data_IF_569201803134
#
_entry.id   IF_569201803134
#
_cell.length_a   1.000
_cell.length_b   1.000
_cell.length_c   1.000
_cell.angle_alpha   90.00
_cell.angle_beta   90.00
_cell.angle_gamma   90.00
#
_symmetry.space_group_name_H-M   'P 1'
#
loop_
_entity.id
_entity.type
_entity.pdbx_description
1 polymer ?
#
# COMPACT_ATOMS: atom_id res chain seq x y z
N UNK A 1 -8.07 -18.65 9.68
CA UNK A 1 -7.62 -17.75 10.27
C UNK A 1 -7.59 -16.85 9.73
N UNK A 2 -8.47 -15.66 10.10
CA UNK A 2 -8.22 -14.21 9.51
C UNK A 2 -7.62 -13.07 10.31
N UNK A 3 -7.21 -12.02 9.41
CA UNK A 3 -6.24 -10.71 9.97
C UNK A 3 -7.60 -10.00 10.10
N UNK A 4 -7.64 -9.71 11.65
CA UNK A 4 -8.11 -8.23 12.09
C UNK A 4 -6.98 -7.39 11.56
N UNK A 5 -7.63 -6.26 10.71
CA UNK A 5 -7.49 -5.26 10.76
C UNK A 5 -7.78 -4.34 11.68
N UNK A 6 -6.79 -3.37 12.47
CA UNK A 6 -7.01 -2.76 14.12
C UNK A 6 -7.20 -1.16 13.38
N UNK A 7 -6.75 -0.96 12.19
CA UNK A 7 -7.29 0.37 12.28
C UNK A 7 -8.39 0.48 10.92
N UNK A 8 -9.85 0.99 11.14
CA UNK A 8 -10.61 1.71 10.51
C UNK A 8 -10.00 2.82 9.81
N UNK A 9 -10.97 3.13 8.15
CA UNK A 9 -10.83 4.49 7.77
C UNK A 9 -9.79 4.70 6.62
N UNK A 10 -9.90 6.38 6.39
CA UNK A 10 -9.18 6.37 4.85
C UNK A 10 -6.93 6.13 5.88
N UNK A 11 -6.69 5.30 4.93
CA UNK A 11 -5.20 5.21 5.16
C UNK A 11 -4.52 5.56 3.18
N UNK A 12 -2.97 5.85 3.03
CA UNK A 12 -2.59 5.89 2.04
C UNK A 12 -1.03 5.35 2.27
N UNK A 13 -0.53 4.31 1.39
CA UNK A 13 0.40 3.83 1.71
C UNK A 13 1.96 4.84 0.85
N UNK A 14 3.00 4.82 1.51
CA UNK A 14 4.11 5.46 1.45
C UNK A 14 4.99 4.28 0.91
N UNK A 15 6.05 4.60 0.08
CA UNK A 15 7.32 4.14 -0.46
C UNK A 15 8.17 5.25 -0.10
N UNK A 16 9.47 4.73 0.97
CA UNK A 16 10.31 5.15 0.71
C UNK A 16 11.64 4.57 0.28
N UNK A 17 12.73 4.87 -0.80
CA UNK A 17 13.71 4.41 -1.38
C UNK A 17 14.84 5.37 -1.00
N UNK A 18 15.99 4.36 -0.05
CA UNK A 18 17.19 5.06 -0.36
C UNK A 18 17.74 4.61 -1.47
N UNK A 19 18.82 5.81 -2.09
CA UNK A 19 20.06 5.44 -3.22
C UNK A 19 21.40 5.91 -2.74
N UNK A 20 22.29 4.70 -2.78
CA UNK A 20 23.45 5.43 -3.20
C UNK A 20 23.90 5.15 -4.49
N UNK A 21 25.51 5.93 -4.58
CA UNK A 21 25.56 6.26 -5.65
C UNK A 21 27.04 5.51 -6.02
N UNK A 22 27.93 4.96 -7.28
CA UNK A 22 29.12 5.21 -7.33
C UNK A 22 29.97 5.89 -8.23
N UNK A 23 30.56 6.18 -8.66
CA UNK A 23 31.49 6.88 -9.60
C UNK A 23 32.78 6.77 -9.61
N UNK A 24 33.64 6.92 -11.22
CA UNK A 24 34.60 6.72 -11.67
C UNK A 24 35.18 7.83 -12.33
N UNK A 25 36.30 7.91 -12.34
CA UNK A 25 36.70 9.30 -12.64
C UNK A 25 37.85 8.86 -14.60
N UNK A 26 37.16 9.52 -15.67
CA UNK A 26 38.75 8.95 -16.84
C UNK A 26 39.70 8.90 -16.60
N UNK A 27 40.28 7.79 -16.71
CA UNK A 27 41.76 7.43 -16.90
C UNK A 27 42.50 6.86 -15.65
N UNK A 28 41.22 6.21 -14.38
CA UNK A 28 41.28 5.59 -13.15
C UNK A 28 40.20 4.79 -12.93
N UNK A 29 41.08 3.36 -13.06
CA UNK A 29 39.84 2.44 -12.91
C UNK A 29 39.47 3.08 -11.53
N UNK A 30 39.84 3.02 -10.90
CA UNK A 30 39.23 2.91 -9.47
C UNK A 30 37.63 3.61 -8.87
N UNK A 31 36.57 2.71 -8.81
CA UNK A 31 35.46 3.17 -8.26
C UNK A 31 35.36 3.58 -6.98
N UNK A 32 34.91 5.16 -6.84
CA UNK A 32 34.47 5.93 -5.18
C UNK A 32 33.32 5.87 -4.81
N UNK A 33 32.70 5.69 -3.87
CA UNK A 33 31.46 5.81 -3.01
C UNK A 33 30.94 7.36 -3.73
N UNK A 34 30.05 7.78 -3.77
CA UNK A 34 29.01 8.71 -3.57
C UNK A 34 28.99 9.13 -1.92
N UNK A 35 29.46 10.39 -1.48
CA UNK A 35 29.40 10.54 0.12
C UNK A 35 28.44 10.43 0.82
N UNK A 36 27.19 9.97 1.24
CA UNK A 36 25.86 9.83 1.96
C UNK A 36 24.67 8.85 0.96
N UNK A 37 23.63 9.50 1.02
CA UNK A 37 22.78 8.96 0.40
C UNK A 37 21.48 10.14 0.14
N UNK A 38 20.98 9.07 -1.02
CA UNK A 38 19.47 10.40 -1.30
C UNK A 38 18.70 9.44 -0.63
N UNK A 39 17.23 10.34 -0.74
CA UNK A 39 15.88 9.69 -0.27
C UNK A 39 14.71 9.94 -1.27
N UNK A 40 13.87 9.04 -2.07
CA UNK A 40 12.70 9.05 -2.64
C UNK A 40 11.74 8.59 -1.82
N UNK A 41 10.41 9.44 -1.41
CA UNK A 41 9.11 9.06 -1.08
C UNK A 41 8.44 9.07 -1.91
N UNK A 42 7.70 8.48 -2.48
CA UNK A 42 6.07 8.48 -2.91
C UNK A 42 4.79 7.91 -1.94
N UNK A 43 3.97 8.43 -2.13
CA UNK A 43 2.92 8.55 -1.30
C UNK A 43 1.23 7.97 -2.31
N UNK A 44 1.06 7.30 -2.21
CA UNK A 44 0.04 6.62 -3.56
C UNK A 44 -1.68 7.19 -3.14
N UNK A 45 -2.43 7.29 -3.51
CA UNK A 45 -3.96 7.65 -3.28
C UNK A 45 -4.46 7.11 -2.03
N UNK A 46 -4.90 8.19 -1.44
CA UNK A 46 -5.94 7.69 0.04
C UNK A 46 -7.14 6.66 -0.64
N UNK A 47 -7.64 5.46 0.59
CA UNK A 47 -7.91 4.22 -0.19
C UNK A 47 -8.79 4.03 1.48
N UNK A 48 -10.15 3.36 1.57
CA UNK A 48 -10.97 3.54 2.95
C UNK A 48 -10.85 1.84 3.45
N UNK A 49 -10.45 1.57 4.44
CA UNK A 49 -10.43 0.25 5.00
C UNK A 49 -11.66 0.27 5.81
N UNK A 50 -12.58 -0.57 5.54
CA UNK A 50 -13.67 -1.25 6.32
C UNK A 50 -13.96 -2.41 6.71
N UNK A 51 -14.33 -2.67 7.86
CA UNK A 51 -15.02 -4.08 8.41
C UNK A 51 -16.27 -4.43 7.36
N UNK A 52 -16.23 -5.59 7.21
CA UNK A 52 -17.36 -6.11 6.63
C UNK A 52 -17.67 -7.56 7.14
N UNK A 53 -18.98 -7.29 7.93
CA UNK A 53 -19.40 -8.63 8.58
C UNK A 53 -20.34 -9.48 7.58
N UNK A 54 -20.13 -10.64 7.10
CA UNK A 54 -21.26 -11.62 6.72
C UNK A 54 -21.75 -12.55 7.40
N UNK A 55 -23.22 -12.36 6.91
CA UNK A 55 -24.20 -13.37 7.96
C UNK A 55 -25.01 -14.35 6.97
N UNK A 56 -25.29 -15.23 7.50
CA UNK A 56 -26.26 -16.31 6.52
C UNK A 56 -27.82 -15.70 6.23
N UNK A 57 -27.92 -15.34 4.77
CA UNK A 57 -29.49 -15.11 4.52
C UNK A 57 -30.02 -16.15 3.32
N UNK A 58 -31.42 -15.90 3.42
CA UNK A 58 -32.13 -17.02 2.54
C UNK A 58 -32.24 -16.43 1.11
N UNK A 59 -32.08 -15.07 0.64
CA UNK A 59 -31.93 -14.92 -0.47
C UNK A 59 -31.03 -13.73 -0.83
N UNK A 60 -30.87 -13.35 -1.81
CA UNK A 60 -29.84 -12.20 -2.46
C UNK A 60 -30.33 -11.19 -2.58
N UNK A 61 -29.37 -9.87 -2.46
CA UNK A 61 -29.65 -8.51 -2.34
C UNK A 61 -30.41 -8.49 -4.06
N UNK A 62 -30.01 -8.88 -5.04
CA UNK A 62 -30.50 -9.04 -6.00
C UNK A 62 -31.51 -9.56 -6.84
N UNK A 63 -32.33 -10.29 -5.81
CA UNK A 63 -33.72 -11.17 -6.19
C UNK A 63 -34.81 -10.02 -5.99
N UNK A 64 -35.44 -10.45 -6.76
CA UNK A 64 -37.08 -10.08 -6.45
C UNK A 64 -38.26 -10.88 -6.05
N UNK A 65 -38.83 -10.27 -4.91
CA UNK A 65 -38.69 -9.54 -4.08
C UNK A 65 -37.80 -9.58 -3.51
N UNK A 66 -37.05 -7.66 -2.95
CA UNK A 66 -35.74 -7.90 -2.57
C UNK A 66 -35.72 -7.75 -0.85
N UNK A 67 -35.10 -8.98 -0.40
CA UNK A 67 -34.93 -8.86 1.20
C UNK A 67 -34.83 -7.40 1.66
N UNK A 68 -35.58 -7.44 2.77
CA UNK A 68 -36.11 -6.31 3.80
C UNK A 68 -34.74 -5.82 4.84
N UNK A 69 -33.67 -6.30 4.72
CA UNK A 69 -32.23 -6.49 5.81
C UNK A 69 -31.08 -6.23 4.44
N UNK A 70 -31.27 -6.32 3.32
CA UNK A 70 -30.47 -5.54 2.13
C UNK A 70 -31.04 -3.97 2.35
#
# INVERSE_FOLDING_TARGET
MFHIYEELGEVAISITTEWSGRYQVEGDPQWREVTGTATTTATGPVFEVREVRSRLVTGLCTDEPQPADC
#
